data_IF_453951778104
#
_entry.id   IF_453951778104
#
_cell.length_a   1.000
_cell.length_b   1.000
_cell.length_c   1.000
_cell.angle_alpha   90.00
_cell.angle_beta   90.00
_cell.angle_gamma   90.00
#
_symmetry.space_group_name_H-M   'P 1'
#
loop_
_entity.id
_entity.type
_entity.pdbx_description
1 polymer ?
#
# COMPACT_ATOMS: atom_id res chain seq x y z
N UNK A 1 14.27 -11.53 11.20
CA UNK A 1 13.00 -11.85 11.97
C UNK A 1 12.25 -11.60 10.52
N UNK A 2 11.28 -12.26 10.04
CA UNK A 2 10.61 -11.83 8.90
C UNK A 2 9.53 -10.74 8.85
N UNK A 3 9.48 -10.16 7.69
CA UNK A 3 8.55 -9.02 7.45
C UNK A 3 7.31 -9.18 8.27
N UNK A 4 6.85 -10.17 7.97
CA UNK A 4 5.54 -10.64 8.87
C UNK A 4 5.35 -10.63 10.21
N UNK A 5 6.60 -10.76 10.33
CA UNK A 5 6.70 -10.71 12.24
C UNK A 5 7.14 -9.35 12.39
N UNK A 6 7.73 -8.38 12.06
CA UNK A 6 8.25 -7.60 12.24
C UNK A 6 6.47 -6.63 12.22
N UNK A 7 6.01 -6.55 11.14
CA UNK A 7 4.36 -5.99 11.09
C UNK A 7 3.74 -5.94 12.32
N UNK A 8 3.99 -7.60 12.30
CA UNK A 8 2.78 -8.09 13.68
C UNK A 8 3.10 -7.96 15.14
N UNK A 9 4.14 -7.35 15.41
CA UNK A 9 5.42 -6.51 16.51
C UNK A 9 4.71 -5.50 16.72
N UNK A 10 4.64 -4.62 15.56
CA UNK A 10 4.47 -3.22 15.18
C UNK A 10 3.20 -2.33 16.43
N UNK A 11 3.55 -1.37 16.77
CA UNK A 11 1.96 -1.21 17.75
C UNK A 11 1.30 -0.30 17.06
N UNK A 12 1.48 0.45 15.78
CA UNK A 12 1.26 1.21 15.01
C UNK A 12 1.33 1.25 13.70
N UNK A 13 0.58 1.07 12.90
CA UNK A 13 0.55 1.39 11.10
C UNK A 13 -0.09 1.99 10.42
N UNK A 14 0.97 3.56 9.99
CA UNK A 14 0.70 4.32 9.23
C UNK A 14 0.39 3.78 7.52
N UNK A 15 -0.64 3.99 6.67
CA UNK A 15 -0.88 3.58 5.34
C UNK A 15 -0.94 4.74 4.40
N UNK A 16 -0.04 4.39 3.32
CA UNK A 16 -0.30 5.40 1.90
C UNK A 16 -1.12 4.52 1.36
N UNK A 17 -1.88 5.43 0.57
CA UNK A 17 -2.86 4.74 -0.43
C UNK A 17 -2.23 5.64 -1.66
N UNK A 18 -1.75 5.48 -2.60
CA UNK A 18 -1.21 6.28 -3.65
C UNK A 18 -1.75 5.42 -5.36
N UNK A 19 -2.43 6.94 -5.93
CA UNK A 19 -3.23 6.63 -7.40
C UNK A 19 -2.77 7.01 -8.10
N UNK A 20 -2.49 6.50 -9.26
CA UNK A 20 -1.76 6.94 -10.42
C UNK A 20 -2.10 6.66 -11.90
N UNK A 21 -1.83 7.25 -12.77
CA UNK A 21 -1.89 6.65 -14.37
C UNK A 21 -0.68 6.74 -14.88
N UNK A 22 -0.31 6.34 -15.36
CA UNK A 22 0.69 6.16 -16.48
C UNK A 22 0.30 6.63 -18.08
N UNK A 23 1.23 7.33 -18.86
CA UNK A 23 0.70 7.65 -19.87
C UNK A 23 0.10 6.84 -20.96
N UNK A 24 0.77 5.60 -20.78
CA UNK A 24 0.29 4.67 -21.68
C UNK A 24 -1.71 4.21 -20.88
N UNK A 25 -2.15 5.17 -20.54
CA UNK A 25 -3.54 5.60 -19.81
C UNK A 25 -3.84 4.22 -18.85
N UNK A 26 -2.83 3.59 -17.97
CA UNK A 26 -3.06 2.68 -17.39
C UNK A 26 -2.57 2.85 -15.99
N UNK A 27 -4.22 2.99 -15.15
CA UNK A 27 -4.14 3.46 -13.96
C UNK A 27 -3.34 2.09 -12.76
N UNK A 28 -2.98 2.97 -11.70
CA UNK A 28 -2.70 1.71 -10.42
C UNK A 28 -3.01 2.43 -8.87
N UNK A 29 -2.87 1.38 -8.58
CA UNK A 29 -3.05 1.37 -6.52
C UNK A 29 -2.12 0.68 -6.28
N UNK A 30 -1.36 1.59 -5.47
CA UNK A 30 -0.57 1.04 -3.92
C UNK A 30 -0.88 1.29 -2.98
N UNK A 31 -0.92 0.12 -2.00
CA UNK A 31 -0.86 0.42 -0.77
C UNK A 31 0.50 0.21 -0.11
N UNK A 32 0.90 1.35 0.55
CA UNK A 32 2.21 0.87 1.14
C UNK A 32 2.08 1.15 2.72
N UNK A 33 2.60 0.30 3.84
CA UNK A 33 2.52 0.00 5.22
C UNK A 33 3.79 1.09 5.88
N UNK A 34 3.69 1.83 6.35
CA UNK A 34 4.57 2.42 7.39
C UNK A 34 4.97 2.20 8.73
N UNK A 35 5.70 1.57 9.51
CA UNK A 35 6.19 1.14 10.78
C UNK A 35 7.00 1.04 11.52
N UNK A 36 7.03 1.56 12.82
CA UNK A 36 8.55 1.37 13.32
C UNK A 36 8.41 0.63 14.50
N UNK A 37 9.58 0.15 14.36
CA UNK A 37 10.34 -1.35 15.26
C UNK A 37 11.97 -0.98 15.70
N UNK A 38 12.09 -0.97 16.93
CA UNK A 38 13.15 -0.62 17.79
C UNK A 38 13.89 0.45 17.05
N UNK A 39 13.07 1.90 16.80
CA UNK A 39 13.49 3.36 16.75
C UNK A 39 13.83 2.90 14.89
N UNK A 40 13.28 1.93 14.45
CA UNK A 40 13.90 1.68 12.63
C UNK A 40 12.46 2.25 11.91
N UNK A 41 11.70 2.99 10.88
CA UNK A 41 11.29 2.93 10.42
C UNK A 41 11.23 1.84 9.04
N UNK A 42 10.19 1.14 9.02
CA UNK A 42 9.99 0.29 8.02
C UNK A 42 8.79 0.45 6.73
N UNK A 43 9.10 0.23 5.77
CA UNK A 43 8.32 0.47 4.61
C UNK A 43 7.69 -0.76 3.78
N UNK A 44 6.84 -1.63 3.82
CA UNK A 44 6.18 -2.43 3.18
C UNK A 44 5.30 -2.30 2.21
N UNK A 45 5.34 -2.90 1.30
CA UNK A 45 4.45 -2.74 0.04
C UNK A 45 3.14 -3.99 0.13
N UNK A 46 1.77 -3.57 0.61
CA UNK A 46 0.60 -4.32 0.71
C UNK A 46 0.17 -4.87 -0.35
N UNK A 47 -0.28 -3.37 -1.41
CA UNK A 47 -1.16 -3.99 -2.63
C UNK A 47 -0.66 -3.34 -3.40
N UNK A 48 -0.33 -3.46 -4.50
CA UNK A 48 -0.06 -3.35 -6.28
C UNK A 48 -0.79 -3.34 -6.93
N UNK A 49 -1.79 -2.73 -7.09
CA UNK A 49 -3.33 -3.20 -8.15
C UNK A 49 -3.04 -2.27 -9.58
N UNK A 50 -3.44 -2.99 -10.39
CA UNK A 50 -3.76 -2.09 -11.80
C UNK A 50 -4.81 -2.14 -11.90
N UNK A 51 -5.67 -0.91 -12.32
CA UNK A 51 -7.14 -0.75 -12.06
C UNK A 51 -7.07 -1.35 -13.89
N UNK A 52 -8.04 -1.84 -13.92
CA UNK A 52 -8.82 -1.42 -15.83
C UNK A 52 -10.36 -1.46 -15.63
N UNK A 53 -10.50 -0.18 -16.12
CA UNK A 53 -11.64 0.57 -16.54
C UNK A 53 -12.05 1.25 -15.84
N UNK A 54 -13.59 1.55 -15.12
CA UNK A 54 -13.43 2.65 -14.50
C UNK A 54 -13.16 3.06 -13.34
N UNK A 55 -12.86 4.29 -12.63
CA UNK A 55 -11.78 4.25 -11.47
C UNK A 55 -12.95 4.91 -10.24
N UNK A 56 -14.01 4.34 -9.91
CA UNK A 56 -15.17 4.87 -9.22
C UNK A 56 -14.59 4.93 -7.55
N UNK A 57 -14.78 5.32 -6.65
CA UNK A 57 -14.72 5.01 -5.72
C UNK A 57 -14.95 3.52 -4.68
N UNK A 58 -16.07 2.98 -6.03
CA UNK A 58 -16.84 1.79 -5.69
C UNK A 58 -15.53 0.23 -6.02
N UNK A 59 -15.31 0.55 -6.82
CA UNK A 59 -13.86 -0.09 -7.51
C UNK A 59 -12.59 -0.19 -6.76
N UNK A 60 -12.32 0.61 -6.00
CA UNK A 60 -11.46 1.49 -5.02
C UNK A 60 -11.59 0.86 -3.52
N UNK A 61 -12.84 0.87 -3.17
CA UNK A 61 -13.03 0.07 -1.79
C UNK A 61 -13.34 -1.23 -1.93
N UNK A 62 -13.97 -1.27 -3.14
CA UNK A 62 -13.97 -3.10 -3.31
C UNK A 62 -12.82 -4.39 -3.86
#
# INVERSE_FOLDING_TARGET
MDMKQQLSSAKDICLTVDLWSSRDIRSFMGIIGYFVVKFTLHSVMLVFHRFHGSHTAKKIYN
#
